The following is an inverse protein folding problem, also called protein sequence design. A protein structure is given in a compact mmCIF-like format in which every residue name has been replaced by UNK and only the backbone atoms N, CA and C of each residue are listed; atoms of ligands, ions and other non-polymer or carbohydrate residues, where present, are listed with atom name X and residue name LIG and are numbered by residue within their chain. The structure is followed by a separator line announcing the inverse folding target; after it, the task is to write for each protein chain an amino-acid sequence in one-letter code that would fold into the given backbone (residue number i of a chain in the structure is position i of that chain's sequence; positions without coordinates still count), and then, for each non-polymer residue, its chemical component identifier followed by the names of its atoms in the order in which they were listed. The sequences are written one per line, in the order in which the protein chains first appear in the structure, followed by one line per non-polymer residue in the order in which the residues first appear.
data_IF_781886491882
#
_entry.id   IF_781886491882
#
_cell.length_a   1.000
_cell.length_b   1.000
_cell.length_c   1.000
_cell.angle_alpha   90.00
_cell.angle_beta   90.00
_cell.angle_gamma   90.00
#
_symmetry.space_group_name_H-M   'P 1'
#
loop_
_entity.id
_entity.type
_entity.pdbx_description
1 polymer ?
#
# COMPACT_ATOMS: atom_id res chain seq x y z
N UNK A 1 -22.93 -15.74 -46.54
CA UNK A 1 -22.11 -14.98 -46.94
C UNK A 1 -20.95 -14.24 -47.99
N UNK A 2 -20.80 -15.72 -48.21
CA UNK A 2 -20.08 -15.53 -49.79
C UNK A 2 -20.64 -15.35 -51.53
N UNK A 3 -22.13 -15.28 -51.30
CA UNK A 3 -22.92 -15.25 -52.94
C UNK A 3 -23.81 -14.20 -52.63
N UNK A 4 -23.72 -13.16 -52.12
CA UNK A 4 -24.03 -11.86 -51.92
C UNK A 4 -23.64 -11.02 -52.69
N UNK A 5 -21.74 -10.68 -52.06
CA UNK A 5 -21.14 -10.39 -52.50
C UNK A 5 -20.56 -10.61 -54.32
N UNK A 6 -20.33 -12.26 -54.68
CA UNK A 6 -20.51 -12.17 -56.10
C UNK A 6 -21.33 -11.64 -56.88
N UNK A 7 -22.92 -11.54 -56.55
CA UNK A 7 -24.24 -10.54 -56.88
C UNK A 7 -23.74 -9.09 -57.00
N UNK A 8 -23.06 -8.61 -56.23
CA UNK A 8 -23.07 -7.40 -56.50
C UNK A 8 -21.85 -6.74 -57.67
N UNK A 9 -21.02 -7.39 -57.56
CA UNK A 9 -19.73 -6.66 -58.15
C UNK A 9 -19.82 -7.31 -59.67
N UNK A 10 -21.54 -8.11 -60.00
CA UNK A 10 -22.14 -8.77 -61.59
C UNK A 10 -22.56 -7.55 -61.84
N UNK A 11 -23.32 -6.57 -60.90
CA UNK A 11 -24.18 -5.38 -61.22
C UNK A 11 -23.39 -4.41 -61.13
N UNK A 12 -22.51 -4.22 -61.00
CA UNK A 12 -21.37 -3.37 -60.98
C UNK A 12 -20.56 -3.01 -62.42
N UNK A 13 -20.04 -4.51 -63.00
CA UNK A 13 -19.75 -4.36 -63.98
C UNK A 13 -20.77 -4.16 -65.36
N UNK A 14 -21.79 -4.43 -64.72
CA UNK A 14 -23.10 -4.41 -66.08
C UNK A 14 -23.12 -2.90 -66.49
N UNK A 15 -22.82 -1.84 -65.48
CA UNK A 15 -23.24 -0.63 -64.92
C UNK A 15 -22.45 0.15 -66.11
N UNK A 16 -21.11 -0.30 -65.72
CA UNK A 16 -19.99 0.29 -66.46
C UNK A 16 -20.03 -0.29 -67.98
N UNK A 17 -20.49 -1.08 -68.07
CA UNK A 17 -20.24 -1.62 -69.59
C UNK A 17 -21.12 -0.78 -70.35
N UNK A 18 -22.80 -0.58 -69.92
CA UNK A 18 -23.36 0.29 -70.35
C UNK A 18 -23.24 1.37 -70.54
N UNK A 19 -22.54 2.43 -69.39
CA UNK A 19 -22.16 3.56 -69.68
C UNK A 19 -20.90 3.83 -70.73
N UNK A 20 -19.79 3.02 -70.97
CA UNK A 20 -18.79 3.32 -71.74
C UNK A 20 -19.33 3.39 -73.20
N UNK A 21 -20.58 2.32 -73.34
CA UNK A 21 -21.72 2.40 -74.80
C UNK A 21 -22.58 3.69 -75.16
N UNK A 22 -22.81 4.25 -74.39
CA UNK A 22 -23.69 5.94 -74.60
C UNK A 22 -22.61 7.09 -74.80
N UNK A 23 -21.43 6.73 -74.35
CA UNK A 23 -20.36 8.28 -74.60
C UNK A 23 -19.96 7.65 -75.80
N UNK A 24 -19.69 6.34 -76.25
CA UNK A 24 -18.54 6.18 -77.49
C UNK A 24 -19.75 6.52 -78.63
N UNK A 25 -21.05 6.05 -78.68
CA UNK A 25 -22.15 6.67 -79.76
C UNK A 25 -21.97 8.71 -79.74
N UNK A 26 -22.16 9.09 -78.64
CA UNK A 26 -22.46 10.82 -78.95
C UNK A 26 -21.10 11.33 -79.63
N UNK A 27 -19.92 10.55 -79.08
CA UNK A 27 -18.45 10.65 -79.87
C UNK A 27 -18.57 10.76 -81.52
N UNK A 28 -18.88 9.74 -81.94
CA UNK A 28 -19.37 9.44 -83.51
C UNK A 28 -20.26 10.44 -83.94
N UNK A 29 -20.92 10.85 -83.29
CA UNK A 29 -21.89 12.00 -83.34
C UNK A 29 -21.59 13.34 -83.75
N UNK A 30 -21.04 13.47 -83.18
CA UNK A 30 -20.08 14.87 -82.50
C UNK A 30 -19.52 15.22 -83.98
N UNK A 31 -18.20 13.86 -84.26
CA UNK A 31 -17.62 13.90 -85.15
C UNK A 31 -18.40 13.87 -86.79
N UNK A 32 -19.56 13.00 -86.47
CA UNK A 32 -20.32 13.84 -88.27
C UNK A 32 -20.51 15.24 -88.38
N UNK A 33 -21.15 15.98 -87.34
CA UNK A 33 -21.39 17.11 -87.63
C UNK A 33 -19.98 18.20 -87.96
N UNK A 34 -18.90 17.88 -86.83
CA UNK A 34 -18.09 18.58 -87.60
C UNK A 34 -17.51 18.17 -89.23
N UNK A 35 -17.40 17.48 -89.42
CA UNK A 35 -16.98 17.28 -90.70
C UNK A 35 -17.56 17.54 -92.15
N UNK A 36 -19.56 17.50 -91.64
CA UNK A 36 -19.98 18.57 -92.55
C UNK A 36 -19.66 20.19 -92.55
N UNK A 37 -19.95 20.35 -91.39
CA UNK A 37 -19.08 22.07 -91.07
C UNK A 37 -17.93 22.05 -92.00
N UNK A 38 -17.06 21.57 -91.95
CA UNK A 38 -15.73 21.89 -92.30
C UNK A 38 -15.39 22.19 -93.53
N UNK A 39 -16.26 21.36 -94.52
CA UNK A 39 -16.24 21.40 -95.98
C UNK A 39 -16.35 22.00 -96.82
N UNK A 40 -17.26 23.39 -96.67
CA UNK A 40 -18.19 24.90 -97.05
C UNK A 40 -17.75 25.90 -97.04
N UNK A 41 -16.23 26.16 -96.20
CA UNK A 41 -15.71 27.22 -96.08
C UNK A 41 -14.25 27.24 -96.27
N UNK A 42 -13.29 26.32 -96.93
CA UNK A 42 -11.94 26.45 -96.92
C UNK A 42 -11.51 26.87 -97.68
N UNK A 43 -11.77 28.56 -98.33
CA UNK A 43 -10.82 28.89 -99.42
C UNK A 43 -10.74 30.54 -99.17
N UNK A 44 -11.12 30.79 -97.59
CA UNK A 44 -10.21 32.40 -97.61
C UNK A 44 -9.37 32.80 -96.69
N UNK A 45 -9.10 32.08 -95.48
CA UNK A 45 -8.93 32.28 -93.78
C UNK A 45 -7.75 31.51 -93.52
N UNK A 46 -6.90 30.44 -94.37
CA UNK A 46 -5.83 29.89 -94.36
C UNK A 46 -4.68 30.46 -93.42
N UNK A 47 -4.48 31.88 -94.05
CA UNK A 47 -3.65 32.67 -93.14
C UNK A 47 -3.46 32.59 -91.26
N UNK A 48 -5.04 32.78 -91.17
CA UNK A 48 -5.71 33.06 -89.92
C UNK A 48 -5.60 31.58 -89.08
N UNK A 49 -5.51 30.09 -89.72
CA UNK A 49 -6.01 28.96 -89.34
C UNK A 49 -4.19 28.70 -88.69
N UNK A 50 -3.19 29.13 -89.59
CA UNK A 50 -2.16 28.98 -89.45
C UNK A 50 -1.18 29.53 -88.48
N UNK A 51 -1.50 31.06 -88.01
CA UNK A 51 -1.63 32.11 -87.07
C UNK A 51 -2.09 31.37 -85.80
N UNK A 52 -3.45 30.97 -85.65
CA UNK A 52 -3.66 30.23 -84.48
C UNK A 52 -3.53 28.90 -84.28
N UNK A 53 -2.80 28.27 -85.16
CA UNK A 53 -2.49 26.98 -85.10
C UNK A 53 -0.77 27.05 -84.06
N UNK A 54 -0.05 28.33 -84.65
CA UNK A 54 1.34 28.28 -84.25
C UNK A 54 1.44 28.95 -82.85
N UNK A 55 0.28 29.75 -82.19
CA UNK A 55 -0.23 30.27 -81.06
C UNK A 55 -0.79 29.42 -80.06
N UNK A 56 -1.49 28.50 -80.46
CA UNK A 56 -1.86 27.19 -80.08
C UNK A 56 -0.58 26.10 -79.66
N UNK A 57 0.56 26.44 -80.18
CA UNK A 57 1.59 25.39 -79.72
C UNK A 57 2.32 26.26 -78.55
N UNK A 58 2.51 27.65 -78.59
CA UNK A 58 2.87 28.44 -77.84
C UNK A 58 2.43 27.96 -76.48
N UNK A 59 1.29 27.77 -76.31
CA UNK A 59 0.44 27.40 -75.19
C UNK A 59 0.84 26.00 -74.64
N UNK A 60 0.74 25.17 -75.10
CA UNK A 60 1.69 23.68 -74.46
C UNK A 60 2.96 23.61 -74.73
N UNK A 61 3.70 24.30 -74.56
CA UNK A 61 4.99 23.98 -74.50
C UNK A 61 5.75 24.57 -72.76
N UNK A 62 4.64 24.53 -71.86
CA UNK A 62 5.08 24.89 -70.20
C UNK A 62 4.28 23.65 -69.87
N UNK A 63 4.71 22.34 -70.03
CA UNK A 63 5.03 21.36 -68.64
C UNK A 63 5.94 21.56 -67.58
N UNK A 64 5.34 22.45 -66.13
CA UNK A 64 6.10 22.52 -65.33
C UNK A 64 6.22 21.29 -64.58
N UNK A 65 6.60 20.27 -64.10
CA UNK A 65 6.43 19.15 -63.38
C UNK A 65 7.13 20.05 -61.62
N UNK A 66 5.63 20.17 -61.16
CA UNK A 66 5.70 20.14 -60.06
C UNK A 66 6.10 18.80 -58.99
N UNK A 67 7.36 18.65 -58.36
CA UNK A 67 7.50 17.51 -57.70
C UNK A 67 7.81 18.42 -56.42
N UNK A 68 6.63 18.83 -55.56
CA UNK A 68 7.00 18.57 -54.72
C UNK A 68 7.36 18.26 -53.18
N UNK A 69 8.59 18.77 -52.57
CA UNK A 69 8.89 18.80 -51.59
C UNK A 69 9.30 17.53 -50.76
N UNK A 70 9.53 16.45 -51.24
CA UNK A 70 9.99 15.13 -50.13
C UNK A 70 10.24 13.82 -51.19
N UNK A 71 10.23 13.93 -52.12
CA UNK A 71 10.75 12.99 -53.07
C UNK A 71 11.82 13.21 -53.80
N UNK A 72 13.06 13.68 -53.43
CA UNK A 72 14.15 14.60 -53.69
C UNK A 72 15.20 14.27 -52.87
N UNK A 73 14.95 13.80 -52.08
CA UNK A 73 15.41 13.93 -50.57
C UNK A 73 16.38 11.89 -50.87
N UNK A 74 17.33 11.91 -51.34
CA UNK A 74 17.63 10.40 -50.95
C UNK A 74 16.85 9.89 -49.54
N UNK A 75 16.66 8.46 -49.51
CA UNK A 75 16.42 7.96 -48.26
C UNK A 75 17.17 8.11 -47.47
N UNK A 76 18.35 8.49 -47.09
CA UNK A 76 19.40 8.42 -46.32
C UNK A 76 19.16 9.99 -45.43
N UNK A 77 18.46 11.07 -45.84
CA UNK A 77 18.38 12.72 -45.64
C UNK A 77 17.13 12.47 -45.16
N UNK A 78 16.29 12.02 -44.85
CA UNK A 78 14.88 11.64 -44.25
C UNK A 78 15.25 12.28 -42.94
N UNK A 79 15.21 13.26 -42.54
CA UNK A 79 15.43 13.80 -41.28
C UNK A 79 14.22 13.12 -40.00
N UNK A 80 13.84 11.84 -39.78
CA UNK A 80 13.09 10.89 -38.52
C UNK A 80 13.21 11.96 -37.56
N UNK A 81 13.02 13.10 -37.54
CA UNK A 81 12.40 14.01 -35.62
C UNK A 81 11.30 12.61 -35.15
N UNK A 82 12.02 11.63 -34.17
CA UNK A 82 11.12 11.53 -33.18
C UNK A 82 10.91 12.66 -32.47
N UNK A 83 10.01 13.32 -31.74
CA UNK A 83 9.87 14.09 -30.78
C UNK A 83 9.47 12.85 -29.83
N UNK A 84 10.68 12.99 -28.74
CA UNK A 84 10.72 12.33 -27.36
C UNK A 84 10.17 13.13 -26.54
N UNK A 85 8.88 13.45 -25.99
CA UNK A 85 8.33 14.82 -24.81
C UNK A 85 9.11 13.72 -23.64
N UNK A 86 10.16 13.88 -22.72
CA UNK A 86 10.70 13.49 -21.61
C UNK A 86 9.80 14.38 -20.28
N UNK A 87 9.21 13.44 -20.03
CA UNK A 87 7.91 14.60 -18.71
C UNK A 87 9.29 13.95 -17.86
N UNK A 88 10.35 14.63 -16.94
CA UNK A 88 10.84 14.32 -15.59
C UNK A 88 9.51 14.08 -14.81
N UNK A 89 10.29 13.26 -14.14
CA UNK A 89 8.82 12.70 -13.16
C UNK A 89 9.99 13.07 -11.32
N UNK A 90 10.10 13.62 -10.96
CA UNK A 90 10.85 14.18 -10.02
C UNK A 90 10.24 13.21 -8.43
N UNK A 91 10.55 12.50 -7.74
CA UNK A 91 9.95 12.05 -6.40
C UNK A 91 11.39 12.31 -5.24
N UNK A 92 10.68 12.77 -4.17
CA UNK A 92 11.14 13.10 -2.71
C UNK A 92 10.62 12.70 -1.82
N UNK A 93 11.85 11.88 -1.02
CA UNK A 93 11.10 11.58 0.39
C UNK A 93 10.72 12.62 1.49
N UNK A 94 9.87 12.78 1.79
CA UNK A 94 9.68 13.55 3.22
C UNK A 94 9.45 12.77 3.96
N UNK A 95 9.97 14.18 5.64
CA UNK A 95 10.27 12.82 7.19
C UNK A 95 8.30 13.12 6.72
N UNK A 96 7.66 11.85 7.89
CA UNK A 96 6.06 12.29 8.53
C UNK A 96 6.80 12.62 9.58
N UNK A 97 5.73 13.77 9.67
CA UNK A 97 5.17 14.63 10.98
C UNK A 97 4.92 13.69 12.26
N UNK A 98 5.31 13.86 13.45
CA UNK A 98 5.12 13.08 14.76
C UNK A 98 3.34 12.58 14.92
N UNK A 99 3.07 11.46 15.29
CA UNK A 99 1.61 10.95 15.40
C UNK A 99 1.15 10.31 16.98
N UNK A 100 0.67 10.31 16.98
CA UNK A 100 -0.37 10.03 18.54
C UNK A 100 0.54 8.53 18.64
N UNK A 101 0.57 8.35 19.51
CA UNK A 101 0.52 6.87 20.07
C UNK A 101 0.29 6.03 21.03
N UNK A 102 -1.13 7.10 21.48
CA UNK A 102 -2.14 6.65 22.75
C UNK A 102 -3.17 5.97 22.14
N UNK A 103 -3.88 4.79 22.24
CA UNK A 103 -5.16 3.97 22.11
C UNK A 103 -5.30 4.14 20.70
N UNK A 104 -3.87 3.57 20.00
CA UNK A 104 -4.11 2.85 18.28
C UNK A 104 -4.90 1.88 18.73
N UNK A 105 -5.94 1.19 17.57
CA UNK A 105 -6.65 -0.06 17.37
C UNK A 105 -5.62 -0.88 17.61
N UNK A 106 -4.31 -1.31 17.11
CA UNK A 106 -3.53 -1.81 17.44
C UNK A 106 -2.13 -1.50 17.46
N UNK A 107 -1.25 -2.58 18.60
CA UNK A 107 -0.38 -2.10 18.90
C UNK A 107 1.02 -3.17 18.30
N UNK A 108 1.82 -2.77 18.07
CA UNK A 108 2.90 -3.16 17.30
C UNK A 108 4.35 -3.95 18.62
N UNK A 109 4.82 -4.78 18.53
CA UNK A 109 5.87 -5.52 19.08
C UNK A 109 7.01 -6.28 18.29
N UNK A 110 8.35 -6.35 18.59
CA UNK A 110 9.08 -6.86 17.94
C UNK A 110 10.20 -5.66 17.35
N UNK A 111 11.15 -6.38 16.55
CA UNK A 111 12.44 -5.30 15.53
C UNK A 111 12.09 -6.65 13.75
N UNK A 112 12.71 -5.40 13.30
CA UNK A 112 13.12 -5.75 11.74
C UNK A 112 14.07 -4.85 11.44
N UNK A 113 14.57 -5.34 10.70
CA UNK A 113 16.10 -5.08 9.77
C UNK A 113 15.51 -4.55 8.33
N UNK A 114 15.42 -3.26 7.46
CA UNK A 114 14.96 -3.58 6.29
C UNK A 114 16.24 -2.74 5.68
N UNK A 115 16.88 -3.26 4.65
CA UNK A 115 18.06 -2.96 4.23
C UNK A 115 18.27 -1.70 3.51
N UNK A 116 16.70 -1.41 3.21
CA UNK A 116 16.57 0.33 2.33
C UNK A 116 16.50 1.47 3.31
N UNK A 117 14.88 0.92 4.26
CA UNK A 117 14.71 2.00 5.79
C UNK A 117 15.31 2.08 7.26
N UNK A 118 15.88 0.73 7.22
CA UNK A 118 17.32 0.64 8.57
C UNK A 118 16.50 -0.66 9.31
N UNK A 119 16.59 -0.20 10.64
CA UNK A 119 16.29 -0.93 11.94
C UNK A 119 15.13 -0.27 12.22
N UNK A 120 13.46 -1.45 12.93
CA UNK A 120 12.40 -0.52 13.32
C UNK A 120 12.28 -1.48 14.41
N UNK A 121 12.17 -0.69 15.24
CA UNK A 121 11.90 -1.67 16.92
C UNK A 121 10.53 -1.07 17.49
N UNK A 122 9.63 -2.11 18.16
CA UNK A 122 8.21 -1.70 18.37
C UNK A 122 8.28 -2.41 19.88
N UNK A 123 7.28 -1.71 20.72
CA UNK A 123 6.84 -2.31 21.61
C UNK A 123 5.76 -1.36 22.28
N UNK A 124 5.12 -1.76 23.31
CA UNK A 124 3.88 -1.21 23.63
C UNK A 124 3.89 -1.42 25.17
N UNK A 125 3.00 -0.16 25.86
CA UNK A 125 2.94 -0.55 27.33
C UNK A 125 1.40 -0.52 27.44
N UNK A 126 0.91 -1.42 28.42
CA UNK A 126 -0.48 -1.34 28.42
C UNK A 126 -1.33 -1.73 30.20
N UNK A 127 -2.11 -1.20 30.21
CA UNK A 127 -2.65 -0.98 31.86
C UNK A 127 -3.49 -2.35 31.77
N UNK A 128 -4.37 -3.07 32.64
CA UNK A 128 -5.27 -3.71 32.73
C UNK A 128 -6.26 -3.18 33.92
N UNK A 129 -7.28 -3.72 33.76
CA UNK A 129 -8.63 -3.40 34.56
C UNK A 129 -8.97 -4.86 35.23
N UNK A 130 -9.82 -4.59 36.25
CA UNK A 130 -10.63 -5.44 37.02
C UNK A 130 -11.77 -6.06 36.17
N UNK A 131 -12.11 -7.27 35.99
CA UNK A 131 -13.15 -7.43 35.50
C UNK A 131 -14.58 -7.28 36.17
N UNK A 132 -14.41 -7.55 37.51
CA UNK A 132 -14.76 -7.31 38.41
C UNK A 132 -14.80 -6.47 39.70
N UNK A 133 -15.40 -5.38 40.19
CA UNK A 133 -15.27 -4.71 41.16
C UNK A 133 -15.15 -5.82 42.42
N UNK A 134 -14.54 -5.60 43.55
CA UNK A 134 -14.89 -5.67 44.85
C UNK A 134 -14.92 -7.80 45.19
N UNK A 135 -13.48 -7.94 43.66
CA UNK A 135 -13.18 -9.20 44.09
C UNK A 135 -12.32 -9.81 45.74
N UNK A 136 -13.19 -10.84 45.86
CA UNK A 136 -12.41 -11.97 47.09
C UNK A 136 -12.10 -13.15 46.68
N UNK A 137 -11.09 -13.89 46.88
CA UNK A 137 -10.49 -14.70 46.15
C UNK A 137 -10.92 -16.22 47.44
N UNK A 138 -11.24 -15.95 48.68
CA UNK A 138 -11.48 -16.75 49.38
C UNK A 138 -10.45 -17.08 50.66
N UNK A 139 -10.81 -18.11 51.65
CA UNK A 139 -9.33 -18.19 52.51
C UNK A 139 -8.72 -19.06 52.09
N UNK A 140 -7.74 -19.61 51.76
CA UNK A 140 -6.27 -20.07 51.95
C UNK A 140 -6.19 -20.26 49.95
N UNK A 141 -6.15 -18.31 49.75
CA UNK A 141 -5.92 -18.67 48.24
C UNK A 141 -4.45 -18.43 47.72
N UNK A 142 -4.01 -19.23 46.78
CA UNK A 142 -2.64 -19.70 47.02
C UNK A 142 -2.82 -19.62 44.76
N UNK A 143 -2.42 -18.63 44.82
CA UNK A 143 -1.81 -18.43 43.08
C UNK A 143 -1.13 -19.62 42.55
N UNK A 144 -1.64 -20.34 41.96
CA UNK A 144 -0.74 -21.23 40.77
C UNK A 144 0.22 -20.34 39.85
N UNK A 145 -0.62 -19.87 38.71
CA UNK A 145 0.10 -19.46 37.75
C UNK A 145 -0.84 -17.45 37.20
N UNK A 146 0.10 -17.03 36.52
CA UNK A 146 -0.66 -15.66 36.03
C UNK A 146 0.00 -16.01 34.58
N UNK A 147 -0.81 -16.06 33.52
CA UNK A 147 -0.86 -16.26 31.99
C UNK A 147 -1.24 -14.40 31.45
N UNK A 148 -0.67 -14.07 30.91
CA UNK A 148 -1.13 -12.78 29.73
C UNK A 148 -1.21 -13.54 28.33
N UNK A 149 -2.30 -13.48 28.20
CA UNK A 149 -2.43 -13.71 26.63
C UNK A 149 -2.45 -12.70 25.63
N UNK A 150 -2.02 -12.74 24.24
CA UNK A 150 -2.01 -11.69 23.35
C UNK A 150 -2.28 -12.06 21.95
N UNK A 151 -3.82 -11.60 21.72
CA UNK A 151 -4.06 -11.88 20.55
C UNK A 151 -3.23 -11.35 19.53
N UNK A 152 -2.70 -11.93 18.36
CA UNK A 152 -1.58 -11.40 17.01
C UNK A 152 -2.84 -11.52 16.35
N UNK A 153 -2.45 -9.80 15.62
CA UNK A 153 -3.43 -9.68 13.98
C UNK A 153 -2.50 -10.00 12.86
N UNK A 154 -1.11 -9.37 12.86
CA UNK A 154 -0.49 -9.47 11.47
C UNK A 154 0.67 -9.66 12.13
N UNK A 155 1.55 -10.18 11.13
CA UNK A 155 2.56 -10.31 11.23
C UNK A 155 3.77 -9.81 10.42
N UNK A 156 4.69 -9.32 10.24
CA UNK A 156 6.09 -8.29 9.19
C UNK A 156 7.19 -9.08 9.37
N UNK A 157 7.86 -10.08 8.66
CA UNK A 157 9.13 -9.69 8.59
C UNK A 157 9.09 -11.15 8.08
N UNK A 158 10.26 -12.08 9.20
CA UNK A 158 10.33 -13.81 9.04
C UNK A 158 9.48 -14.22 10.20
N UNK A 159 8.23 -14.94 9.68
CA UNK A 159 6.93 -15.38 10.43
C UNK A 159 7.80 -17.06 11.49
N UNK A 160 9.28 -17.03 10.87
CA UNK A 160 9.66 -18.47 12.25
C UNK A 160 10.93 -17.67 12.95
N UNK A 161 11.33 -16.47 12.40
CA UNK A 161 12.47 -15.83 13.40
C UNK A 161 11.74 -16.40 14.85
N UNK A 162 12.74 -16.50 15.70
CA UNK A 162 12.60 -16.50 16.78
C UNK A 162 12.55 -15.01 17.84
N UNK A 163 11.89 -14.17 18.33
CA UNK A 163 12.15 -13.12 18.83
C UNK A 163 12.36 -13.74 20.59
N UNK A 164 12.77 -12.91 21.33
CA UNK A 164 12.63 -12.59 22.99
C UNK A 164 11.97 -11.97 23.34
N UNK A 165 10.97 -12.05 24.03
CA UNK A 165 9.85 -11.20 24.73
C UNK A 165 10.43 -10.72 25.65
N UNK A 166 10.39 -9.38 26.32
CA UNK A 166 10.96 -8.90 27.67
C UNK A 166 9.58 -9.10 27.89
N UNK A 167 8.85 -8.45 29.76
CA UNK A 167 7.69 -7.94 30.24
C UNK A 167 8.01 -7.16 31.24
N UNK A 168 7.86 -6.21 31.25
CA UNK A 168 8.34 -5.27 32.59
C UNK A 168 6.98 -4.88 33.40
N UNK A 169 7.04 -4.75 34.67
CA UNK A 169 6.35 -4.27 35.17
C UNK A 169 6.36 -2.32 34.88
N UNK A 170 5.73 -1.42 35.00
CA UNK A 170 6.13 -0.44 35.08
C UNK A 170 5.88 0.45 35.96
N UNK A 171 6.96 1.41 36.55
CA UNK A 171 7.20 2.12 37.62
C UNK A 171 6.35 3.46 37.83
N UNK A 172 5.87 4.03 36.19
CA UNK A 172 5.41 5.37 36.80
C UNK A 172 3.81 5.35 36.22
N UNK A 173 3.03 6.09 36.75
CA UNK A 173 1.48 6.09 36.49
C UNK A 173 1.60 6.73 34.51
N UNK A 174 0.44 6.20 33.91
CA UNK A 174 0.28 6.14 32.89
C UNK A 174 -1.08 7.63 32.92
N UNK A 175 -0.93 8.86 32.28
CA UNK A 175 -1.63 9.85 32.41
C UNK A 175 -2.66 10.22 31.31
N UNK A 176 -3.67 10.67 30.99
CA UNK A 176 -4.38 10.65 30.29
C UNK A 176 -4.30 11.36 29.58
N UNK A 177 -3.43 11.78 28.25
CA UNK A 177 -2.99 12.83 27.98
C UNK A 177 -2.23 12.51 26.37
N UNK A 178 -2.53 13.44 25.67
CA UNK A 178 -2.36 13.30 24.19
C UNK A 178 -0.21 12.69 23.91
N UNK A 179 -0.47 11.48 24.47
CA UNK A 179 1.28 11.28 23.75
C UNK A 179 1.49 11.08 22.49
N UNK A 180 2.52 11.79 21.97
CA UNK A 180 3.31 12.00 20.53
C UNK A 180 4.71 11.05 20.70
N UNK A 181 4.97 10.51 19.44
CA UNK A 181 6.10 9.45 19.06
C UNK A 181 7.20 10.29 19.51
N UNK A 182 7.79 11.32 19.18
CA UNK A 182 8.80 12.33 19.47
C UNK A 182 8.94 12.51 20.88
N UNK A 183 8.18 12.74 21.40
CA UNK A 183 8.05 13.70 22.99
C UNK A 183 8.49 11.93 23.98
N UNK A 184 8.42 10.69 23.01
CA UNK A 184 7.73 9.42 23.96
C UNK A 184 8.78 8.87 24.12
N UNK A 185 9.82 8.78 25.45
CA UNK A 185 10.63 8.20 25.65
C UNK A 185 10.47 6.69 26.65
N UNK A 186 10.14 5.51 26.18
CA UNK A 186 9.75 4.29 26.57
C UNK A 186 10.75 3.96 28.22
N UNK A 187 12.13 4.25 28.38
CA UNK A 187 13.03 4.06 29.48
C UNK A 187 12.58 4.45 30.69
N UNK A 188 11.92 5.82 30.47
CA UNK A 188 10.93 6.60 31.79
C UNK A 188 9.86 5.86 32.14
N UNK A 189 9.72 4.50 31.90
CA UNK A 189 8.78 3.99 32.78
C UNK A 189 8.84 2.48 33.25
N UNK A 190 9.54 2.15 32.93
CA UNK A 190 10.36 0.86 33.50
C UNK A 190 12.02 0.75 33.72
N UNK A 191 12.13 -0.03 34.77
CA UNK A 191 13.41 -0.10 35.27
C UNK A 191 13.75 -1.69 35.16
N UNK A 192 15.08 -2.14 34.72
CA UNK A 192 15.72 -3.57 34.96
C UNK A 192 15.35 -4.39 36.22
N UNK A 193 14.83 -3.81 37.11
CA UNK A 193 14.42 -4.48 38.34
C UNK A 193 13.26 -4.90 37.96
N UNK A 194 12.20 -4.25 37.26
CA UNK A 194 10.95 -4.24 36.76
C UNK A 194 10.41 -5.85 35.66
N UNK A 195 11.79 -6.36 35.43
CA UNK A 195 11.65 -7.41 34.77
C UNK A 195 10.80 -8.36 35.19
N UNK A 196 9.61 -9.18 34.70
CA UNK A 196 8.74 -10.02 34.75
C UNK A 196 9.16 -11.41 34.09
N UNK A 197 9.27 -11.12 32.71
CA UNK A 197 9.25 -12.01 32.13
C UNK A 197 10.84 -11.71 31.06
N UNK A 198 11.73 -12.97 30.32
CA UNK A 198 12.25 -12.92 29.14
C UNK A 198 11.98 -14.30 28.53
N UNK A 199 11.43 -14.36 27.59
CA UNK A 199 11.29 -16.19 26.81
C UNK A 199 11.55 -15.59 25.74
N UNK A 200 12.21 -17.01 25.19
CA UNK A 200 12.32 -17.09 23.53
C UNK A 200 10.71 -17.28 22.94
N UNK A 201 10.71 -17.35 22.21
CA UNK A 201 8.82 -16.88 21.43
C UNK A 201 9.32 -16.61 19.80
N UNK A 202 7.79 -18.03 18.98
CA UNK A 202 7.77 -17.36 17.41
C UNK A 202 6.16 -16.77 17.29
N UNK A 203 6.60 -15.80 17.04
CA UNK A 203 5.10 -14.73 16.47
C UNK A 203 4.69 -15.93 15.30
N UNK A 204 3.15 -16.66 15.59
CA UNK A 204 2.95 -17.07 14.59
C UNK A 204 1.23 -16.31 14.18
N UNK A 205 1.23 -15.71 12.75
CA UNK A 205 -0.07 -15.37 12.06
C UNK A 205 -0.95 -16.78 12.10
N UNK A 206 -1.68 -16.80 12.76
CA UNK A 206 -2.94 -18.17 12.45
C UNK A 206 -4.20 -17.81 11.53
N UNK A 207 -3.59 -18.55 10.38
CA UNK A 207 -5.40 -18.69 9.27
C UNK A 207 -6.79 -18.35 9.89
N UNK A 208 -6.57 -19.20 11.36
CA UNK A 208 -7.66 -19.04 12.28
C UNK A 208 -7.55 -18.47 13.41
N UNK A 209 -8.58 -17.07 12.91
CA UNK A 209 -8.45 -15.91 13.57
C UNK A 209 -8.86 -15.45 15.68
N UNK A 210 -8.16 -17.08 15.93
CA UNK A 210 -8.87 -16.65 16.92
C UNK A 210 -7.00 -17.53 18.40
N UNK A 211 -6.13 -17.03 17.99
CA UNK A 211 -4.76 -17.93 18.60
C UNK A 211 -4.54 -16.47 19.08
N UNK A 212 -4.22 -16.85 20.55
CA UNK A 212 -3.45 -15.57 21.06
C UNK A 212 -2.10 -16.79 21.68
N UNK A 213 -1.39 -15.65 21.63
CA UNK A 213 0.36 -15.81 23.13
C UNK A 213 0.14 -15.98 24.04
N UNK A 214 0.26 -17.30 24.42
CA UNK A 214 -0.06 -17.14 26.10
C UNK A 214 1.51 -17.26 26.85
N UNK A 215 1.64 -16.01 27.86
CA UNK A 215 2.69 -16.24 28.55
C UNK A 215 3.07 -15.98 29.78
N UNK A 216 3.08 -17.19 30.63
CA UNK A 216 3.42 -17.18 31.96
C UNK A 216 4.13 -16.56 32.27
N UNK A 217 3.45 -15.83 33.28
CA UNK A 217 4.21 -14.51 34.02
C UNK A 217 4.93 -14.94 35.64
N UNK A 218 4.26 -15.94 36.11
CA UNK A 218 5.25 -16.63 36.93
C UNK A 218 5.82 -17.42 36.94
N UNK A 219 6.11 -18.30 35.79
CA UNK A 219 7.43 -19.15 35.03
C UNK A 219 8.74 -18.41 35.97
N UNK A 220 9.41 -19.49 36.78
CA UNK A 220 10.80 -19.15 37.09
C UNK A 220 11.10 -17.59 37.72
N UNK A 221 9.95 -16.90 37.68
CA UNK A 221 9.68 -15.69 38.62
C UNK A 221 8.87 -15.99 39.87
N UNK A 222 9.25 -16.50 40.84
CA UNK A 222 9.03 -16.60 42.11
C UNK A 222 8.90 -15.09 43.00
N UNK A 223 8.99 -13.98 42.88
CA UNK A 223 9.44 -12.38 43.65
C UNK A 223 8.34 -12.44 42.78
N UNK A 224 7.79 -12.24 41.43
CA UNK A 224 6.96 -11.81 41.12
C UNK A 224 5.46 -12.33 41.60
N UNK A 225 5.34 -13.78 41.61
CA UNK A 225 4.42 -14.61 42.07
C UNK A 225 4.15 -14.10 43.27
N UNK A 226 4.84 -14.13 44.71
CA UNK A 226 4.94 -13.45 45.84
C UNK A 226 4.17 -11.97 45.90
N UNK A 227 4.33 -11.00 45.37
CA UNK A 227 4.61 -9.96 45.05
C UNK A 227 2.77 -9.97 45.12
N UNK A 228 2.68 -10.43 44.08
CA UNK A 228 0.67 -11.08 43.52
C UNK A 228 0.03 -11.15 44.51
N UNK A 229 0.73 -12.51 45.19
CA UNK A 229 0.22 -13.35 46.14
C UNK A 229 -0.25 -12.29 47.20
N UNK A 230 0.78 -11.60 47.68
CA UNK A 230 0.23 -10.53 48.94
C UNK A 230 -0.73 -9.42 48.68
N UNK A 231 -0.72 -8.58 47.31
CA UNK A 231 -1.37 -8.07 46.65
C UNK A 231 -2.47 -8.52 46.74
N UNK A 232 -3.14 -9.77 45.91
CA UNK A 232 -4.66 -9.82 46.41
C UNK A 232 -4.78 -10.87 46.99
N UNK A 233 -4.25 -11.25 47.81
CA UNK A 233 -4.68 -11.17 49.34
C UNK A 233 -5.35 -10.34 50.22
N UNK A 234 -5.32 -9.13 49.79
CA UNK A 234 -5.99 -7.70 50.41
C UNK A 234 -7.02 -7.77 49.45
N UNK A 235 -8.20 -7.42 49.99
CA UNK A 235 -9.58 -7.42 48.89
C UNK A 235 -9.20 -5.95 48.96
N UNK A 236 -9.32 -5.22 49.81
CA UNK A 236 -9.09 -3.32 49.45
C UNK A 236 -8.27 -3.38 48.28
N UNK A 237 -7.29 -4.09 47.28
CA UNK A 237 -6.41 -3.67 46.72
C UNK A 237 -7.22 -4.08 45.29
N UNK A 238 -8.67 -4.50 45.47
CA UNK A 238 -9.26 -5.15 44.44
C UNK A 238 -10.61 -3.79 44.43
N UNK A 239 -10.98 -3.24 45.61
CA UNK A 239 -12.01 -2.47 45.37
C UNK A 239 -12.56 -1.71 44.39
N UNK A 240 -11.73 -0.97 43.50
CA UNK A 240 -12.18 -0.85 42.11
C UNK A 240 -10.47 -0.34 40.87
N UNK A 241 -10.99 -0.35 39.88
CA UNK A 241 -10.10 -0.10 39.02
C UNK A 241 -9.24 0.76 39.76
N UNK A 242 -9.17 2.52 40.19
CA UNK A 242 -8.42 3.62 40.51
C UNK A 242 -7.59 2.88 41.73
N UNK A 243 -8.06 1.99 42.96
CA UNK A 243 -7.38 1.69 43.60
C UNK A 243 -6.06 0.47 43.26
N UNK A 244 -6.67 -0.57 42.44
CA UNK A 244 -6.02 -1.40 41.70
C UNK A 244 -5.07 -0.90 40.84
N UNK A 245 -4.71 0.28 40.31
CA UNK A 245 -3.95 0.89 39.28
C UNK A 245 -2.95 1.64 40.49
N UNK A 246 -3.38 1.63 41.41
CA UNK A 246 -2.08 2.43 42.24
C UNK A 246 -1.26 1.15 42.84
N UNK A 247 -1.39 0.10 42.44
CA UNK A 247 -0.69 -1.02 42.38
C UNK A 247 -0.09 -1.96 41.47
N UNK A 248 -0.87 -1.88 40.27
CA UNK A 248 -0.05 -2.15 39.38
C UNK A 248 -0.41 -1.22 38.20
N UNK A 249 0.61 -0.54 37.92
CA UNK A 249 0.49 0.47 36.82
C UNK A 249 -0.06 0.20 35.71
N UNK A 250 0.80 -0.86 35.45
CA UNK A 250 0.44 -1.86 34.08
C UNK A 250 1.13 -2.60 33.47
N UNK A 251 2.10 -2.90 32.15
CA UNK A 251 3.20 -3.52 31.82
C UNK A 251 3.87 -3.08 30.96
N UNK A 252 5.13 -3.19 30.48
CA UNK A 252 5.65 -2.83 29.25
C UNK A 252 5.95 -4.10 28.41
N UNK A 253 5.90 -4.16 26.72
CA UNK A 253 6.17 -5.48 26.38
C UNK A 253 7.56 -5.09 25.11
N UNK A 254 8.16 -5.65 24.86
CA UNK A 254 9.39 -5.50 24.01
C UNK A 254 10.18 -6.79 23.58
N UNK A 255 10.37 -6.90 22.07
CA UNK A 255 11.61 -7.65 22.17
C UNK A 255 12.66 -7.43 22.01
N UNK A 256 13.62 -8.04 21.90
CA UNK A 256 15.30 -8.13 22.09
C UNK A 256 15.79 -8.14 20.43
N UNK A 257 15.23 -9.28 19.94
CA UNK A 257 15.78 -9.93 18.76
C UNK A 257 15.29 -9.48 17.07
N UNK A 258 16.07 -9.31 16.72
CA UNK A 258 15.65 -8.59 14.96
C UNK A 258 15.19 -9.41 14.34
N UNK A 259 14.18 -9.72 13.45
CA UNK A 259 13.43 -10.57 12.22
C UNK A 259 12.18 -10.27 11.99
N UNK A 260 11.26 -9.76 13.35
CA UNK A 260 10.07 -9.94 12.59
C UNK A 260 9.57 -8.37 13.86
N UNK A 261 8.08 -8.22 12.80
CA UNK A 261 7.50 -7.61 13.97
C UNK A 261 5.59 -7.81 13.76
N UNK A 262 5.51 -8.05 15.39
CA UNK A 262 4.03 -8.60 14.96
C UNK A 262 2.78 -7.05 15.66
N UNK A 263 1.84 -7.33 14.75
CA UNK A 263 0.50 -6.44 15.54
C UNK A 263 -0.21 -7.19 16.42
N UNK A 264 -0.45 -6.80 17.43
CA UNK A 264 -1.29 -7.06 18.53
C UNK A 264 -2.70 -6.72 18.53
N UNK A 265 -3.18 -7.15 19.11
CA UNK A 265 -4.99 -6.62 19.07
C UNK A 265 -5.47 -6.62 20.58
N UNK A 266 -4.69 -5.85 21.37
CA UNK A 266 -5.04 -5.16 22.49
C UNK A 266 -6.63 -5.43 23.29
N UNK A 267 -7.31 -4.94 22.17
CA UNK A 267 -9.12 -4.46 22.83
C UNK A 267 -9.36 -6.21 22.63
N UNK A 268 -8.93 -7.25 21.68
CA UNK A 268 -9.81 -8.55 21.37
C UNK A 268 -9.78 -9.00 22.82
N UNK A 269 -11.25 -10.00 22.91
CA UNK A 269 -11.33 -10.81 24.53
C UNK A 269 -10.01 -11.72 24.86
N UNK A 270 -9.49 -12.39 23.42
CA UNK A 270 -7.98 -13.20 23.73
C UNK A 270 -7.09 -12.37 24.28
N UNK A 271 -6.95 -11.02 24.26
CA UNK A 271 -5.94 -10.13 24.48
C UNK A 271 -6.41 -9.94 26.58
N UNK A 272 -5.48 -10.50 26.96
CA UNK A 272 -6.16 -10.47 28.93
C UNK A 272 -5.27 -11.37 29.81
N UNK A 273 -5.02 -10.70 31.01
CA UNK A 273 -4.27 -11.43 32.09
C UNK A 273 -5.19 -12.27 32.78
N UNK A 274 -4.79 -13.75 33.05
CA UNK A 274 -5.42 -14.52 33.78
C UNK A 274 -4.83 -15.28 34.76
N UNK A 275 -5.36 -15.05 36.18
CA UNK A 275 -4.67 -15.46 37.50
C UNK A 275 -5.59 -16.90 37.76
N UNK A 276 -4.70 -17.72 37.45
CA UNK A 276 -5.15 -19.31 38.05
C UNK A 276 -4.58 -19.54 39.61
N UNK A 277 -5.56 -19.71 40.39
CA UNK A 277 -5.25 -20.02 41.59
C UNK A 277 -6.41 -21.21 42.46
N UNK A 278 -6.39 -21.77 43.40
CA UNK A 278 -6.68 -22.15 44.32
C UNK A 278 -7.22 -21.48 45.66
N UNK A 279 -8.16 -21.79 46.31
CA UNK A 279 -8.72 -21.45 47.88
C UNK A 279 -9.24 -23.13 48.48
N UNK A 280 -10.14 -22.83 49.17
CA UNK A 280 -10.21 -23.86 50.34
C UNK A 280 -11.54 -24.85 49.72
N UNK A 281 -11.88 -24.01 48.52
CA UNK A 281 -13.35 -24.23 47.60
C UNK A 281 -12.86 -25.19 46.62
N UNK A 282 -12.13 -24.73 46.17
CA UNK A 282 -11.81 -25.02 44.42
C UNK A 282 -10.35 -24.70 43.51
N UNK A 283 -10.24 -25.38 41.92
CA UNK A 283 -9.23 -24.61 41.56
C UNK A 283 -9.89 -23.53 40.90
N UNK A 284 -9.44 -22.57 40.29
CA UNK A 284 -10.85 -21.78 39.75
C UNK A 284 -9.15 -20.41 39.33
N UNK A 285 -10.07 -19.62 37.90
CA UNK A 285 -9.68 -18.64 37.52
C UNK A 285 -10.14 -17.09 37.63
N UNK A 286 -9.38 -16.10 37.16
CA UNK A 286 -10.16 -15.03 37.42
C UNK A 286 -9.95 -14.16 36.35
N UNK A 287 -10.02 -13.20 35.30
CA UNK A 287 -9.44 -12.58 34.01
C UNK A 287 -9.54 -11.01 34.18
N UNK A 288 -8.18 -10.17 34.37
CA UNK A 288 -8.19 -8.94 34.22
C UNK A 288 -7.94 -8.23 32.47
N UNK A 289 -9.20 -7.68 31.80
CA UNK A 289 -9.12 -7.45 30.88
C UNK A 289 -8.48 -6.10 30.20
N UNK A 290 -8.33 -5.95 29.00
CA UNK A 290 -7.39 -4.56 28.82
C UNK A 290 -8.88 -4.08 27.80
N UNK A 291 -9.47 -2.85 27.88
CA UNK A 291 -10.77 -2.22 27.46
C UNK A 291 -10.27 -1.23 26.96
N UNK A 292 -11.66 -0.31 26.36
CA UNK A 292 -11.47 1.40 26.36
C UNK A 292 -10.81 2.30 27.30
N UNK A 293 -11.17 2.06 28.34
CA UNK A 293 -10.24 2.81 29.48
C UNK A 293 -9.31 2.50 30.06
N UNK A 294 -8.20 1.69 29.72
CA UNK A 294 -7.00 1.30 29.63
C UNK A 294 -6.10 2.03 29.39
N UNK A 295 -5.12 2.84 29.25
CA UNK A 295 -4.74 3.36 28.91
C UNK A 295 -3.55 2.20 28.51
N UNK A 296 -3.28 2.57 26.49
CA UNK A 296 -2.02 1.79 25.60
C UNK A 296 -1.47 2.64 25.11
N UNK A 297 -0.22 2.58 25.29
CA UNK A 297 0.95 3.19 24.33
C UNK A 297 1.33 2.39 23.83
N UNK A 298 2.01 2.80 22.30
CA UNK A 298 2.82 2.26 21.45
C UNK A 298 4.54 3.07 21.63
N UNK A 299 5.64 2.13 21.85
CA UNK A 299 6.71 2.23 21.67
C UNK A 299 7.16 2.35 20.21
N UNK A 300 7.95 3.33 20.18
CA UNK A 300 8.52 3.27 18.27
C UNK A 300 10.29 3.68 18.06
N UNK A 301 11.16 2.94 17.75
CA UNK A 301 12.11 3.20 17.42
C UNK A 301 12.63 3.53 15.99
N UNK A 302 13.18 4.24 15.68
CA UNK A 302 13.60 3.99 13.87
C UNK A 302 15.04 4.41 14.05
N UNK A 303 15.90 3.53 13.66
CA UNK A 303 17.28 3.92 12.95
C UNK A 303 17.66 3.39 11.41
N UNK A 304 17.65 4.93 10.46
CA UNK A 304 18.15 4.79 9.55
C UNK A 304 19.78 4.75 9.24
N UNK A 305 20.46 4.28 10.21
CA UNK A 305 22.18 4.14 10.32
C UNK A 305 22.50 3.04 9.32
N UNK A 306 23.08 3.46 8.72
CA UNK A 306 24.02 2.33 7.86
C UNK A 306 23.14 1.76 6.18
N UNK A 307 21.89 3.10 6.03
CA UNK A 307 20.91 2.97 4.93
C UNK A 307 21.45 4.10 3.70
N UNK A 308 21.34 3.26 2.38
CA UNK A 308 20.91 4.15 1.45
C UNK A 308 20.12 5.82 1.54
N UNK A 309 18.90 4.96 2.10
CA UNK A 309 18.11 6.18 2.53
C UNK A 309 18.18 7.46 3.44
N UNK A 310 18.96 7.48 4.14
CA UNK A 310 19.59 8.47 5.58
C UNK A 310 20.14 9.29 4.64
N UNK A 311 21.05 9.61 3.25
CA UNK A 311 21.36 10.03 2.53
C UNK A 311 20.31 10.76 1.89
N UNK A 312 19.28 10.38 1.88
CA UNK A 312 17.94 11.27 0.82
C UNK A 312 17.44 12.04 1.70
N UNK A 313 16.65 11.70 2.86
CA UNK A 313 16.11 12.26 4.01
C UNK A 313 16.24 14.01 3.76
N UNK A 314 17.51 14.41 3.83
CA UNK A 314 17.86 15.69 3.46
C UNK A 314 18.08 16.18 2.46
N UNK A 315 17.55 15.88 1.35
CA UNK A 315 17.45 16.19 0.67
C UNK A 315 16.49 17.31 0.00
N UNK A 316 15.95 18.28 0.90
CA UNK A 316 15.03 19.26 0.73
C UNK A 316 15.66 20.54 0.20
N UNK A 317 15.04 21.25 -0.57
CA UNK A 317 15.54 22.22 -1.46
C UNK A 317 15.67 23.47 -0.57
#
# INVERSE_FOLDING_TARGET
MSDIVATIFVFFCNIIFYIKKKIFAKICFFCNILNQYFKKNLMRNTKIFILFFALFYVFTSCKKEEKMGLEVLPQSEIIKSQFYDKTEIQSFIVATDTFKIKNLSKSLIGEYEDPIFGTNKAGFITQINLSKEDVDFGENFEIDSIVFYLSLDRIFGDSIAEQELEIYEINKDLEDIDYKEDDFNDLEFYDNDGLIVSKNIVFFENEDFNDSIAINMTDENPEFKEKMQILFSDDTNLENNEIFLEKIKGFYFKSTKTGVIASVDLLNSFSCMTLFYKNSEDTTSHIFNINEDCIRLNSYERSYENTDFFSQIDDTF
#
